data_IF_908357165802
#
_entry.id   IF_908357165802
#
_cell.length_a   1.000
_cell.length_b   1.000
_cell.length_c   1.000
_cell.angle_alpha   90.00
_cell.angle_beta   90.00
_cell.angle_gamma   90.00
#
_symmetry.space_group_name_H-M   'P 1'
#
loop_
_entity.id
_entity.type
_entity.pdbx_description
1 polymer ?
#
# COMPACT_ATOMS: atom_id res chain seq x y z
N UNK A 1 -9.94 -1.23 9.79
CA UNK A 1 -9.17 -2.23 9.15
C UNK A 1 -7.95 -2.47 9.73
N UNK A 2 -7.43 -3.66 10.27
CA UNK A 2 -5.52 -4.11 10.27
C UNK A 2 -4.74 -3.51 9.39
N UNK A 3 -3.91 -3.29 9.61
CA UNK A 3 -2.35 -2.96 9.12
C UNK A 3 -2.20 -3.87 7.80
N UNK A 4 -2.45 -5.43 8.06
CA UNK A 4 -2.56 -6.39 7.21
C UNK A 4 -4.08 -6.43 6.21
N UNK A 5 -5.25 -5.49 6.86
CA UNK A 5 -6.22 -6.18 5.80
C UNK A 5 -5.75 -4.66 4.85
N UNK A 6 -5.27 -3.66 5.21
CA UNK A 6 -5.17 -2.49 4.67
C UNK A 6 -3.97 -2.70 3.41
N UNK A 7 -2.64 -3.53 3.61
CA UNK A 7 -2.03 -3.76 2.85
C UNK A 7 -2.07 -4.72 1.90
N UNK A 8 -3.07 -5.89 2.35
CA UNK A 8 -3.63 -6.72 1.63
C UNK A 8 -4.96 -6.50 0.71
N UNK A 9 -5.86 -5.34 0.92
CA UNK A 9 -6.41 -4.82 -0.47
C UNK A 9 -5.82 -3.58 -1.30
N UNK A 10 -4.50 -2.97 -1.04
CA UNK A 10 -4.13 -2.01 -1.70
C UNK A 10 -2.71 -2.96 -2.95
N UNK A 11 -2.75 -4.45 -2.50
CA UNK A 11 -2.02 -5.19 -3.22
C UNK A 11 -2.90 -5.51 -3.99
N UNK A 12 -4.52 -5.96 -3.77
CA UNK A 12 -5.42 -6.19 -4.68
C UNK A 12 -5.68 -4.91 -5.94
N UNK A 13 -5.39 -3.96 -5.52
CA UNK A 13 -5.91 -2.86 -6.72
C UNK A 13 -4.88 -2.21 -7.16
N UNK A 14 -3.56 -2.29 -6.82
CA UNK A 14 -2.94 -2.12 -7.44
C UNK A 14 -2.34 -3.06 -8.19
N UNK A 15 -2.70 -4.03 -8.15
CA UNK A 15 -2.40 -5.43 -8.90
C UNK A 15 -1.12 -5.62 -9.36
N UNK A 16 -0.07 -6.18 -8.44
CA UNK A 16 1.02 -6.01 -8.70
C UNK A 16 1.65 -7.62 -8.38
N UNK A 17 2.98 -8.32 -9.13
CA UNK A 17 2.99 -9.32 -9.35
C UNK A 17 4.35 -9.41 -7.84
N UNK A 18 4.98 -8.36 -7.75
CA UNK A 18 5.69 -8.29 -6.40
C UNK A 18 4.94 -7.69 -4.97
N UNK A 19 4.79 -9.02 -4.58
CA UNK A 19 4.35 -9.39 -3.05
C UNK A 19 4.98 -8.90 -2.06
N UNK A 20 6.08 -9.00 -1.95
CA UNK A 20 6.64 -8.69 -0.68
C UNK A 20 6.75 -7.51 -0.14
N UNK A 21 6.71 -6.58 -0.40
CA UNK A 21 6.05 -5.16 0.03
C UNK A 21 4.96 -4.91 0.66
N UNK A 22 3.86 -6.08 0.66
CA UNK A 22 2.75 -5.76 1.11
C UNK A 22 2.47 -6.85 2.67
N UNK A 23 3.64 -7.24 2.95
CA UNK A 23 3.43 -8.00 4.48
C UNK A 23 3.59 -7.15 5.51
N UNK A 24 2.72 -7.31 6.65
CA UNK A 24 2.56 -6.18 7.19
C UNK A 24 3.88 -6.18 8.52
N UNK A 25 4.54 -7.19 8.30
CA UNK A 25 5.21 -7.35 9.41
C UNK A 25 7.04 -6.52 8.80
N UNK A 26 6.81 -5.92 7.66
CA UNK A 26 7.84 -5.04 7.42
C UNK A 26 7.52 -3.60 7.47
N UNK A 27 6.69 -3.50 8.24
CA UNK A 27 6.48 -2.37 8.79
C UNK A 27 6.39 -1.97 10.40
N UNK A 28 6.54 -0.56 11.16
CA UNK A 28 6.77 -0.51 12.26
C UNK A 28 4.77 -0.10 12.42
N UNK A 29 4.63 -0.24 13.89
CA UNK A 29 3.28 -0.24 13.94
C UNK A 29 2.72 1.18 14.58
N UNK A 30 3.68 2.34 13.80
CA UNK A 30 3.32 3.70 13.95
C UNK A 30 2.93 3.79 12.42
N UNK A 31 3.33 3.13 11.42
CA UNK A 31 3.21 3.38 10.19
C UNK A 31 1.46 3.35 9.67
N UNK A 32 0.57 2.60 10.90
CA UNK A 32 -0.76 2.43 10.30
C UNK A 32 -1.62 3.50 9.58
N UNK A 33 -1.16 4.86 9.94
CA UNK A 33 -1.71 6.16 9.75
C UNK A 33 -1.39 6.33 8.34
N UNK A 34 -0.43 6.28 7.96
CA UNK A 34 0.14 6.46 6.78
C UNK A 34 -0.20 5.40 5.42
N UNK A 35 -0.37 4.41 6.03
CA UNK A 35 -0.70 2.74 5.32
C UNK A 35 -2.23 3.05 4.90
N UNK A 36 -3.14 4.06 5.93
CA UNK A 36 -4.56 3.71 5.66
C UNK A 36 -4.42 5.24 4.64
N UNK A 37 -3.72 6.35 4.83
CA UNK A 37 -3.73 7.62 3.88
C UNK A 37 -3.68 6.74 2.33
N UNK A 38 -3.02 6.17 2.18
CA UNK A 38 -2.27 5.51 0.82
C UNK A 38 -3.51 4.61 0.51
N UNK A 39 -4.44 3.65 1.21
CA UNK A 39 -5.51 2.62 0.92
C UNK A 39 -6.14 3.94 0.09
N UNK A 40 -6.60 4.65 1.69
CA UNK A 40 -7.81 6.12 1.06
C UNK A 40 -7.44 6.31 -0.32
N UNK A 41 -6.54 6.98 -0.33
CA UNK A 41 -6.05 8.09 -1.86
C UNK A 41 -6.25 6.63 -3.27
N UNK A 42 -5.83 5.49 -2.84
CA UNK A 42 -6.15 4.24 -3.76
C UNK A 42 -7.42 3.70 -4.26
N UNK A 43 -8.36 3.95 -3.10
CA UNK A 43 -9.97 3.63 -2.73
C UNK A 43 -10.38 4.74 -3.79
N UNK A 44 -10.11 6.11 -3.43
CA UNK A 44 -10.95 6.93 -4.19
C UNK A 44 -10.91 6.95 -5.64
N UNK A 45 -9.74 6.01 -6.52
CA UNK A 45 -9.40 5.67 -8.16
C UNK A 45 -10.45 4.90 -8.57
N UNK A 46 -10.86 5.32 -9.57
CA UNK A 46 -11.09 3.60 -10.31
C UNK A 46 -10.40 2.75 -11.08
N UNK A 47 -9.08 3.94 -11.49
CA UNK A 47 -8.10 3.20 -12.41
C UNK A 47 -6.70 3.96 -12.49
N UNK A 48 -5.99 3.10 -12.03
CA UNK A 48 -4.72 4.32 -11.45
C UNK A 48 -3.23 3.40 -12.90
N UNK A 49 -3.00 4.53 -13.47
CA UNK A 49 -1.74 4.30 -14.31
C UNK A 49 -0.67 3.79 -13.93
N UNK A 50 0.13 3.09 -14.79
CA UNK A 50 1.35 2.36 -14.36
C UNK A 50 2.16 2.94 -13.20
N UNK A 51 2.39 4.63 -14.06
CA UNK A 51 3.33 5.28 -13.32
C UNK A 51 2.61 5.84 -11.69
N UNK A 52 1.45 5.60 -11.51
CA UNK A 52 0.55 6.13 -10.47
C UNK A 52 1.16 5.11 -9.80
N UNK A 53 0.87 3.71 -9.84
CA UNK A 53 0.92 2.41 -9.28
C UNK A 53 2.67 2.21 -8.74
N UNK A 54 3.33 3.09 -9.66
CA UNK A 54 4.50 2.61 -9.32
C UNK A 54 4.95 3.73 -8.17
N UNK A 55 4.66 5.08 -8.49
CA UNK A 55 4.82 6.05 -7.35
C UNK A 55 3.87 5.94 -5.83
N UNK A 56 3.02 4.73 -5.77
CA UNK A 56 2.45 4.52 -4.42
C UNK A 56 3.35 3.41 -4.20
N UNK A 57 3.92 1.91 -4.64
CA UNK A 57 4.82 1.53 -3.97
C UNK A 57 5.54 2.24 -3.83
N UNK A 58 6.54 3.25 -4.45
CA UNK A 58 7.29 3.88 -3.44
C UNK A 58 7.65 4.26 -2.51
N UNK A 59 6.29 4.92 -2.27
CA UNK A 59 6.09 5.58 -0.60
C UNK A 59 6.10 4.51 -0.14
N UNK A 60 4.70 3.52 -0.44
CA UNK A 60 4.42 2.49 0.54
C UNK A 60 6.19 1.88 0.94
N UNK A 61 6.64 1.74 0.34
CA UNK A 61 7.84 1.46 0.64
C UNK A 61 8.84 2.05 1.52
N UNK A 62 8.86 3.14 1.71
CA UNK A 62 9.66 4.37 2.28
C UNK A 62 8.98 4.28 3.67
N UNK A 63 7.94 3.03 3.62
CA UNK A 63 7.47 3.40 5.28
C UNK A 63 8.14 2.31 6.50
N UNK A 64 8.78 1.65 5.34
CA UNK A 64 9.48 0.08 6.02
C UNK A 64 10.64 0.51 6.79
N UNK A 65 10.77 -0.46 7.69
CA UNK A 65 11.83 -0.43 8.69
C UNK A 65 13.09 -0.92 7.90
#
# INVERSE_FOLDING_TARGET
>A
MSKEQYLKDLESKLNVVNRGIFKAEAYPDNALDEIRSLHQMVSARSNLSPNEKTAIIEELSRLRK
#
